data_IF_646830470187
#
_entry.id   IF_646830470187
#
_cell.length_a   1.000
_cell.length_b   1.000
_cell.length_c   1.000
_cell.angle_alpha   90.00
_cell.angle_beta   90.00
_cell.angle_gamma   90.00
#
_symmetry.space_group_name_H-M   'P 1'
#
loop_
_entity.id
_entity.type
_entity.pdbx_description
1 polymer ?
#
# COMPACT_ATOMS: atom_id res chain seq x y z
N UNK A 1 4.63 12.05 32.06
CA UNK A 1 4.88 12.64 30.93
C UNK A 1 4.57 11.34 29.88
N UNK A 2 3.01 10.79 30.61
CA UNK A 2 2.57 9.71 29.43
C UNK A 2 1.12 10.08 29.36
N UNK A 3 0.74 10.57 29.26
CA UNK A 3 -0.68 10.93 28.99
C UNK A 3 -0.95 11.47 27.72
N UNK A 4 -1.04 12.67 27.16
CA UNK A 4 -0.59 13.58 25.91
C UNK A 4 -0.86 12.85 24.90
N UNK A 5 -0.51 11.57 24.41
CA UNK A 5 0.06 10.93 23.22
C UNK A 5 -1.10 10.21 22.68
N UNK A 6 -2.26 9.91 23.92
CA UNK A 6 -3.60 9.20 23.37
C UNK A 6 -4.85 10.11 22.50
N UNK A 7 -4.33 11.66 22.66
CA UNK A 7 -4.96 12.21 21.31
C UNK A 7 -5.19 12.54 20.07
N UNK A 8 -4.10 11.05 19.44
CA UNK A 8 -3.47 11.30 18.14
C UNK A 8 -4.20 10.35 17.64
N UNK A 9 -5.20 9.23 18.16
CA UNK A 9 -5.20 7.58 17.04
C UNK A 9 -4.89 6.86 16.91
N UNK A 10 -3.02 7.48 17.12
CA UNK A 10 -2.02 5.64 16.99
C UNK A 10 -2.47 4.81 17.59
N UNK A 11 -2.74 3.83 16.94
CA UNK A 11 -2.74 2.47 17.70
C UNK A 11 -1.32 1.77 18.96
N UNK A 12 -1.35 1.67 20.13
CA UNK A 12 0.01 1.35 20.51
C UNK A 12 0.83 0.39 20.18
N UNK A 13 2.14 0.39 20.14
CA UNK A 13 3.17 -0.16 19.52
C UNK A 13 2.62 -2.24 20.40
N UNK A 14 2.36 -2.91 19.27
CA UNK A 14 2.06 -4.01 19.65
C UNK A 14 3.29 -5.37 20.12
N UNK A 15 3.15 -5.64 21.59
CA UNK A 15 4.50 -6.36 21.84
C UNK A 15 4.62 -7.72 21.25
N UNK A 16 5.48 -8.28 21.29
CA UNK A 16 5.73 -9.58 20.73
C UNK A 16 4.25 -10.82 21.32
N UNK A 17 3.98 -10.29 22.73
CA UNK A 17 3.04 -11.45 23.40
C UNK A 17 2.07 -10.48 22.59
N UNK A 18 1.31 -9.60 22.49
CA UNK A 18 0.08 -8.81 22.21
C UNK A 18 0.15 -9.76 20.31
N UNK A 19 1.47 -9.79 19.96
CA UNK A 19 1.03 -10.11 18.17
C UNK A 19 0.79 -11.78 18.11
N UNK A 20 1.55 -12.51 18.98
CA UNK A 20 1.42 -13.78 19.28
C UNK A 20 -0.32 -14.17 19.59
N UNK A 21 -0.97 -13.21 20.78
CA UNK A 21 -2.26 -13.52 21.30
C UNK A 21 -2.88 -12.96 20.12
N UNK A 22 -2.59 -11.99 19.09
CA UNK A 22 -3.59 -11.50 17.81
C UNK A 22 -3.47 -12.72 17.06
N UNK A 23 -2.13 -13.25 16.37
CA UNK A 23 -2.78 -14.03 15.65
C UNK A 23 -2.92 -15.40 15.74
N UNK A 24 -3.05 -15.87 17.23
CA UNK A 24 -3.32 -16.95 17.71
C UNK A 24 -5.13 -16.72 18.32
N UNK A 25 -5.70 -15.50 18.79
CA UNK A 25 -7.03 -14.93 19.08
C UNK A 25 -8.12 -14.98 18.23
N UNK A 26 -7.33 -13.70 17.13
CA UNK A 26 -8.15 -13.28 16.00
C UNK A 26 -8.54 -14.10 14.85
N UNK A 27 -9.82 -14.56 14.80
CA UNK A 27 -10.47 -15.55 13.95
C UNK A 27 -10.23 -14.84 12.66
N UNK A 28 -9.59 -13.62 12.06
CA UNK A 28 -9.58 -13.08 10.69
C UNK A 28 -8.12 -13.01 10.46
N UNK A 29 -7.09 -13.58 11.48
CA UNK A 29 -5.94 -14.00 11.64
C UNK A 29 -5.43 -15.28 11.51
N UNK A 30 -6.16 -16.19 12.12
CA UNK A 30 -6.32 -17.37 12.15
C UNK A 30 -5.99 -18.57 10.84
N UNK A 31 -6.87 -18.21 9.73
CA UNK A 31 -6.73 -18.69 8.49
C UNK A 31 -5.62 -18.82 7.62
N UNK A 32 -5.10 -17.46 8.00
CA UNK A 32 -3.68 -16.89 7.59
C UNK A 32 -2.65 -18.16 7.61
N UNK A 33 -2.35 -18.08 9.29
CA UNK A 33 -1.55 -18.68 9.68
C UNK A 33 -1.67 -20.07 9.66
N UNK A 34 -3.01 -20.91 9.92
CA UNK A 34 -2.99 -22.62 9.52
C UNK A 34 -2.68 -22.76 7.87
N UNK A 35 -2.79 -21.59 6.78
CA UNK A 35 -2.56 -21.72 5.69
C UNK A 35 -1.21 -21.48 5.48
N UNK A 36 -0.51 -20.57 5.82
CA UNK A 36 0.53 -20.54 6.04
C UNK A 36 1.53 -21.76 6.39
N UNK A 37 1.13 -22.72 7.78
CA UNK A 37 1.63 -23.47 8.34
C UNK A 37 1.30 -24.60 7.35
N UNK A 38 0.13 -24.83 6.68
CA UNK A 38 -0.46 -25.81 6.02
C UNK A 38 0.81 -25.81 4.89
N UNK A 39 1.01 -24.80 4.37
CA UNK A 39 1.92 -24.68 3.09
C UNK A 39 3.49 -25.11 3.39
N UNK A 40 3.93 -24.79 4.53
CA UNK A 40 4.88 -25.05 5.39
C UNK A 40 5.40 -26.53 5.30
N UNK A 41 4.28 -27.25 5.74
CA UNK A 41 3.85 -28.79 6.18
C UNK A 41 4.00 -29.40 4.71
N UNK A 42 3.25 -28.87 3.81
CA UNK A 42 3.08 -29.66 2.14
C UNK A 42 4.57 -29.21 1.61
N UNK A 43 5.78 -28.34 1.99
CA UNK A 43 6.66 -27.71 0.92
C UNK A 43 7.46 -28.71 2.02
N UNK A 44 7.47 -29.41 3.10
CA UNK A 44 8.48 -30.47 3.40
C UNK A 44 8.06 -32.01 3.24
N UNK A 45 6.80 -32.40 3.15
CA UNK A 45 6.11 -33.41 2.63
C UNK A 45 7.22 -33.72 0.88
N UNK A 46 6.86 -32.44 -0.15
CA UNK A 46 7.35 -32.47 -0.90
C UNK A 46 8.92 -32.39 -1.21
N UNK A 47 9.81 -31.98 -0.60
CA UNK A 47 10.88 -32.26 0.02
C UNK A 47 11.53 -33.64 0.28
N UNK A 48 10.90 -33.80 1.14
CA UNK A 48 11.20 -35.17 1.79
C UNK A 48 10.68 -36.69 0.32
N UNK A 49 9.70 -36.38 -0.05
CA UNK A 49 9.30 -37.58 -1.34
C UNK A 49 10.65 -36.93 -2.20
N UNK A 50 10.96 -35.89 -2.30
CA UNK A 50 12.45 -35.87 -3.54
C UNK A 50 13.64 -36.25 -2.78
N UNK A 51 13.50 -36.89 -1.37
CA UNK A 51 15.01 -37.40 -0.93
C UNK A 51 15.82 -36.35 -0.52
N UNK A 52 15.22 -35.13 -0.06
CA UNK A 52 15.63 -34.18 0.80
C UNK A 52 15.05 -34.18 2.17
N UNK A 53 15.50 -34.97 3.14
CA UNK A 53 14.93 -34.62 4.31
C UNK A 53 15.61 -33.52 5.03
N UNK A 54 17.08 -33.34 5.14
CA UNK A 54 17.28 -32.28 5.85
C UNK A 54 17.18 -31.34 5.54
N UNK A 55 16.97 -30.93 3.67
CA UNK A 55 16.47 -29.96 3.44
C UNK A 55 14.78 -29.40 3.46
N UNK A 56 13.86 -30.32 3.57
CA UNK A 56 12.76 -29.95 4.41
C UNK A 56 12.56 -30.09 5.86
N UNK A 57 13.51 -30.24 6.90
CA UNK A 57 13.46 -30.14 8.13
C UNK A 57 13.76 -28.51 8.19
N UNK A 58 15.29 -28.00 8.18
CA UNK A 58 15.82 -26.54 8.12
C UNK A 58 14.67 -25.67 7.36
N UNK A 59 13.75 -26.18 5.87
CA UNK A 59 12.75 -25.14 6.11
C UNK A 59 11.57 -24.61 6.61
N UNK A 60 11.11 -25.89 7.67
CA UNK A 60 10.17 -25.91 8.37
C UNK A 60 10.82 -25.09 9.51
N UNK A 61 12.03 -25.00 9.88
CA UNK A 61 12.38 -24.46 11.07
C UNK A 61 12.63 -23.37 10.93
N UNK A 62 13.21 -22.82 9.75
CA UNK A 62 12.91 -21.45 9.53
C UNK A 62 11.85 -20.75 8.78
N UNK A 63 10.81 -21.40 8.39
CA UNK A 63 9.76 -20.54 7.70
C UNK A 63 9.36 -20.59 9.22
N UNK A 64 8.80 -21.60 10.60
CA UNK A 64 8.70 -21.38 11.86
C UNK A 64 9.14 -20.45 12.68
N UNK A 65 10.36 -20.27 12.11
CA UNK A 65 11.23 -19.03 12.96
C UNK A 65 11.04 -17.49 12.60
N UNK A 66 10.52 -17.50 10.68
CA UNK A 66 10.45 -16.51 10.38
C UNK A 66 9.30 -16.33 10.62
N UNK A 67 7.83 -16.64 10.75
CA UNK A 67 6.80 -16.70 11.24
C UNK A 67 7.11 -15.72 12.87
N UNK A 68 7.40 -16.41 13.67
CA UNK A 68 7.82 -16.25 15.39
C UNK A 68 8.64 -15.20 15.41
N UNK A 69 9.66 -15.01 14.66
CA UNK A 69 10.76 -13.72 14.88
C UNK A 69 10.11 -12.73 14.25
N UNK A 70 9.20 -12.65 13.02
CA UNK A 70 8.94 -11.32 11.99
C UNK A 70 9.95 -11.02 11.43
N UNK A 71 10.94 -11.82 10.70
CA UNK A 71 11.58 -11.29 9.87
C UNK A 71 11.47 -11.17 8.43
N UNK A 72 11.54 -9.93 8.10
CA UNK A 72 11.20 -9.85 6.95
C UNK A 72 11.92 -9.31 5.40
N UNK A 73 13.08 -10.37 5.68
CA UNK A 73 14.10 -11.10 4.88
C UNK A 73 13.44 -12.28 4.89
N UNK A 74 12.95 -13.18 5.33
CA UNK A 74 12.99 -14.43 5.85
C UNK A 74 12.08 -15.36 4.41
N UNK A 75 11.16 -14.48 3.79
CA UNK A 75 11.05 -14.91 2.43
C UNK A 75 11.63 -15.36 1.34
N UNK A 76 12.96 -14.37 1.15
CA UNK A 76 13.80 -14.74 -0.08
C UNK A 76 14.70 -15.49 0.05
N UNK A 77 14.95 -15.49 1.66
CA UNK A 77 15.97 -16.82 2.24
C UNK A 77 15.69 -17.83 2.29
N UNK A 78 14.32 -18.18 2.19
CA UNK A 78 13.55 -19.85 2.28
C UNK A 78 13.42 -19.91 0.62
N UNK A 79 13.54 -19.31 -0.09
CA UNK A 79 13.36 -19.48 -1.36
C UNK A 79 14.62 -20.00 -2.35
N UNK A 80 16.00 -19.34 -1.66
CA UNK A 80 16.97 -19.29 -1.57
C UNK A 80 17.68 -20.97 -0.90
N UNK A 81 16.89 -21.18 0.08
CA UNK A 81 16.99 -22.73 1.08
C UNK A 81 15.70 -23.40 -0.02
N UNK A 82 15.48 -23.54 -0.49
CA UNK A 82 14.64 -24.73 -1.04
C UNK A 82 15.30 -24.55 -2.54
N UNK A 83 15.57 -23.43 -2.79
CA UNK A 83 16.42 -23.89 -4.11
C UNK A 83 17.73 -24.38 -4.29
N UNK A 84 18.67 -24.14 -3.15
CA UNK A 84 19.47 -24.91 -2.88
C UNK A 84 19.61 -26.41 -2.66
N UNK A 85 18.33 -26.82 -1.90
CA UNK A 85 18.46 -28.34 -2.06
C UNK A 85 17.24 -29.34 -2.76
N UNK A 86 16.49 -28.19 -3.86
CA UNK A 86 16.44 -28.47 -5.05
C UNK A 86 17.59 -28.84 -6.33
N UNK A 87 18.46 -28.37 -6.14
CA UNK A 87 19.68 -28.33 -6.95
C UNK A 87 20.24 -30.14 -6.11
N UNK A 88 20.57 -29.66 -4.70
CA UNK A 88 21.96 -30.66 -4.09
C UNK A 88 20.61 -31.03 -2.61
N UNK A 89 19.84 -32.43 -3.07
CA UNK A 89 19.00 -33.36 -2.18
C UNK A 89 19.79 -33.36 -0.94
N UNK A 90 20.71 -33.87 -0.68
CA UNK A 90 21.58 -34.45 0.42
C UNK A 90 22.50 -33.43 0.90
N UNK A 91 22.25 -31.64 0.53
CA UNK A 91 22.69 -30.36 0.29
C UNK A 91 24.41 -30.57 0.87
N UNK A 92 24.89 -31.58 -0.18
CA UNK A 92 25.97 -31.49 -0.53
C UNK A 92 26.34 -31.67 -2.37
N UNK A 93 27.00 -30.76 -2.58
CA UNK A 93 27.07 -30.82 -4.01
C UNK A 93 28.66 -32.34 -4.41
N UNK A 94 27.48 -32.96 -5.76
CA UNK A 94 28.02 -34.61 -6.07
C UNK A 94 29.49 -34.17 -6.97
N UNK A 95 30.43 -34.19 -6.59
CA UNK A 95 31.07 -34.18 -7.64
C UNK A 95 31.48 -34.99 -8.68
N UNK A 96 30.43 -36.44 -8.30
CA UNK A 96 30.56 -37.75 -9.77
C UNK A 96 29.87 -37.71 -10.70
N UNK A 97 28.51 -36.82 -10.25
CA UNK A 97 27.24 -37.15 -11.07
C UNK A 97 27.74 -36.09 -12.91
N UNK A 98 27.69 -36.90 -13.87
CA UNK A 98 28.17 -36.95 -14.93
C UNK A 98 27.60 -35.15 -15.51
N UNK A 99 26.38 -34.59 -14.69
CA UNK A 99 26.19 -33.50 -15.08
C UNK A 99 24.92 -32.89 -13.65
N UNK A 100 25.56 -32.20 -12.53
CA UNK A 100 24.28 -31.87 -11.70
C UNK A 100 23.67 -30.90 -12.17
N UNK A 101 23.81 -30.12 -12.75
CA UNK A 101 23.30 -29.02 -13.99
C UNK A 101 22.39 -29.47 -15.21
N UNK A 102 22.70 -30.88 -15.30
CA UNK A 102 21.29 -31.26 -16.31
C UNK A 102 20.15 -30.81 -15.81
N UNK A 103 19.76 -29.88 -16.00
CA UNK A 103 18.19 -29.59 -15.97
C UNK A 103 17.12 -31.32 -15.75
N UNK A 104 16.45 -31.49 -15.30
CA UNK A 104 15.64 -32.58 -15.43
C UNK A 104 14.82 -32.31 -16.38
N UNK A 105 14.88 -33.02 -18.16
CA UNK A 105 14.00 -32.45 -19.08
C UNK A 105 12.84 -33.44 -18.85
N UNK A 106 12.16 -33.26 -18.01
CA UNK A 106 11.26 -34.36 -17.37
C UNK A 106 9.78 -33.44 -17.82
N UNK A 107 8.58 -33.92 -18.70
CA UNK A 107 7.63 -33.76 -18.51
C UNK A 107 7.25 -33.29 -17.23
N UNK A 108 6.01 -32.22 -16.99
CA UNK A 108 4.87 -32.33 -15.86
C UNK A 108 5.23 -33.14 -14.90
N UNK A 109 5.67 -32.20 -14.14
CA UNK A 109 5.75 -33.16 -12.52
C UNK A 109 4.69 -32.62 -11.10
N UNK A 110 3.88 -33.23 -10.82
CA UNK A 110 3.13 -32.87 -9.98
C UNK A 110 3.30 -32.55 -9.04
N UNK A 111 4.62 -33.15 -8.14
CA UNK A 111 5.33 -33.00 -7.05
C UNK A 111 5.83 -31.39 -7.17
N UNK A 112 6.52 -30.80 -8.41
CA UNK A 112 6.82 -29.45 -8.57
C UNK A 112 5.60 -28.61 -8.52
N UNK A 113 4.37 -28.89 -9.21
CA UNK A 113 3.20 -28.05 -9.16
C UNK A 113 2.64 -27.89 -7.56
N UNK A 114 3.03 -28.85 -6.82
CA UNK A 114 2.17 -29.47 -5.63
C UNK A 114 3.21 -28.02 -4.80
N UNK A 115 4.81 -28.21 -4.83
CA UNK A 115 5.79 -27.49 -4.12
C UNK A 115 5.77 -25.96 -4.67
N UNK A 116 5.46 -25.86 -6.08
CA UNK A 116 5.62 -24.02 -6.76
C UNK A 116 4.28 -23.86 -5.42
N UNK A 117 3.23 -24.23 -5.56
CA UNK A 117 1.39 -23.87 -5.28
C UNK A 117 2.03 -23.61 -3.72
N UNK A 118 2.11 -24.55 -3.27
CA UNK A 118 2.81 -24.63 -1.96
C UNK A 118 3.46 -23.40 -1.17
N UNK A 119 4.42 -22.93 -2.06
CA UNK A 119 5.44 -21.87 -1.89
C UNK A 119 4.62 -20.62 -2.46
N UNK A 120 3.90 -20.35 -3.28
CA UNK A 120 2.87 -19.22 -3.47
C UNK A 120 2.25 -18.99 -2.27
N UNK A 121 1.69 -20.13 -1.65
CA UNK A 121 0.55 -20.01 -0.54
C UNK A 121 1.49 -19.18 0.72
N UNK A 122 2.83 -20.11 1.03
CA UNK A 122 3.67 -20.01 1.89
C UNK A 122 3.68 -17.99 2.08
N UNK A 123 4.26 -17.92 0.57
CA UNK A 123 4.46 -16.38 0.59
C UNK A 123 3.99 -15.27 0.72
N UNK A 124 2.71 -15.43 -0.01
CA UNK A 124 1.44 -14.79 -0.11
C UNK A 124 0.48 -14.68 1.96
N UNK A 125 0.75 -16.02 2.30
CA UNK A 125 0.12 -15.78 3.67
C UNK A 125 1.47 -14.60 4.91
N UNK A 126 2.41 -15.03 4.15
CA UNK A 126 3.56 -14.52 4.91
C UNK A 126 3.94 -13.15 5.29
N UNK A 127 3.52 -12.35 3.68
CA UNK A 127 3.07 -10.86 3.53
C UNK A 127 1.80 -10.99 4.37
N UNK A 128 0.71 -11.35 4.02
CA UNK A 128 -0.46 -11.22 4.46
C UNK A 128 0.13 -11.21 5.58
N UNK A 129 0.04 -11.88 6.83
CA UNK A 129 0.47 -11.85 8.00
C UNK A 129 1.70 -10.71 8.70
N UNK A 130 2.19 -10.40 7.85
CA UNK A 130 3.25 -9.15 7.77
C UNK A 130 2.63 -7.94 7.69
N UNK A 131 1.71 -7.54 6.45
CA UNK A 131 0.62 -6.82 7.08
C UNK A 131 -0.33 -6.30 8.18
N UNK A 132 -0.32 -7.54 8.96
CA UNK A 132 -1.30 -7.15 9.77
C UNK A 132 -0.35 -6.84 10.81
N UNK A 133 0.69 -7.05 11.17
CA UNK A 133 1.81 -6.78 12.45
C UNK A 133 2.49 -5.81 11.82
N UNK A 134 3.11 -4.98 10.71
CA UNK A 134 3.69 -4.16 10.51
C UNK A 134 3.51 -3.27 8.98
N UNK A 135 3.42 -1.92 8.89
CA UNK A 135 2.85 -1.20 7.93
C UNK A 135 4.00 -1.90 6.63
N UNK A 136 3.02 -2.09 5.18
CA UNK A 136 3.94 -3.16 4.26
C UNK A 136 3.82 -1.96 3.37
N UNK A 137 3.40 -1.04 3.50
CA UNK A 137 3.25 0.47 2.01
C UNK A 137 4.25 1.51 2.85
N UNK A 138 4.91 1.98 2.48
CA UNK A 138 5.57 3.59 3.09
C UNK A 138 4.63 4.32 3.16
N UNK A 139 4.90 5.15 4.92
CA UNK A 139 3.86 6.09 5.00
C UNK A 139 3.60 6.81 3.37
N UNK A 140 2.41 7.58 3.09
CA UNK A 140 1.96 8.39 2.12
C UNK A 140 2.33 9.79 2.58
N UNK A 141 2.76 9.74 4.13
CA UNK A 141 3.25 11.16 4.42
C UNK A 141 4.73 11.02 4.08
N UNK A 142 5.55 11.92 2.97
CA UNK A 142 7.18 12.35 2.82
C UNK A 142 7.54 12.71 4.01
N UNK A 143 7.50 13.07 5.43
CA UNK A 143 7.80 13.32 6.29
C UNK A 143 7.15 12.66 7.70
N UNK A 144 7.48 11.56 7.99
CA UNK A 144 7.37 10.85 8.91
C UNK A 144 7.49 11.83 10.41
N UNK A 145 6.37 11.98 11.35
CA UNK A 145 6.91 13.55 12.44
C UNK A 145 7.53 11.94 13.44
N UNK A 146 8.36 12.01 13.82
CA UNK A 146 9.07 12.08 15.25
C UNK A 146 8.02 11.39 16.11
N UNK A 147 7.85 9.94 16.66
CA UNK A 147 6.47 9.60 17.52
C UNK A 147 5.17 9.07 16.42
N UNK A 148 5.41 9.28 15.32
CA UNK A 148 4.19 9.09 14.97
C UNK A 148 4.21 7.09 14.55
N UNK A 149 3.02 6.70 14.71
CA UNK A 149 3.35 4.79 14.87
C UNK A 149 2.38 4.90 13.76
N UNK A 150 3.41 3.41 13.34
CA UNK A 150 2.55 2.97 11.73
C UNK A 150 1.99 2.65 11.63
N UNK A 151 0.54 3.25 10.76
CA UNK A 151 -0.54 2.41 10.55
C UNK A 151 -0.70 1.12 9.87
N UNK A 152 -1.35 0.48 10.51
CA UNK A 152 -1.12 -0.94 10.50
C UNK A 152 -2.81 -1.26 9.66
N UNK A 153 -3.07 -2.24 8.94
CA UNK A 153 -4.09 -2.69 8.21
C UNK A 153 -5.69 -2.74 9.50
N UNK A 154 -6.47 -2.67 9.36
CA UNK A 154 -7.03 -3.32 10.46
C UNK A 154 -7.89 -4.41 9.79
N UNK A 155 -7.69 -5.49 11.04
CA UNK A 155 -8.67 -7.45 10.94
C UNK A 155 -9.73 -7.09 10.17
N UNK A 156 -10.49 -6.30 10.88
CA UNK A 156 -11.96 -6.31 10.83
C UNK A 156 -12.19 -6.05 8.76
N UNK A 157 -11.12 -5.66 7.83
CA UNK A 157 -11.18 -5.36 6.45
C UNK A 157 -10.77 -6.51 5.89
N UNK A 158 -10.39 -7.47 6.13
CA UNK A 158 -10.24 -9.25 5.75
C UNK A 158 -11.24 -9.90 5.58
N UNK A 159 -11.35 -9.53 4.30
CA UNK A 159 -12.71 -10.66 3.66
C UNK A 159 -12.78 -12.20 3.70
N UNK A 160 -13.66 -12.90 4.06
CA UNK A 160 -13.98 -14.61 4.27
C UNK A 160 -13.14 -14.94 2.91
N UNK A 161 -13.26 -14.56 1.73
CA UNK A 161 -13.30 -15.34 0.61
C UNK A 161 -11.97 -14.87 -0.01
N UNK A 162 -11.02 -14.04 0.88
CA UNK A 162 -9.84 -13.62 0.73
C UNK A 162 -8.82 -15.13 0.72
N UNK A 163 -9.17 -15.89 1.09
CA UNK A 163 -8.35 -17.35 1.38
C UNK A 163 -8.71 -18.31 0.02
N UNK A 164 -10.00 -17.82 -0.04
CA UNK A 164 -10.23 -18.89 -1.68
C UNK A 164 -9.57 -18.44 -2.82
N UNK A 165 -9.89 -16.38 -3.19
CA UNK A 165 -9.32 -16.23 -3.87
C UNK A 165 -7.30 -16.75 -3.94
N UNK A 166 -7.22 -16.36 -2.85
CA UNK A 166 -5.64 -16.35 -3.25
C UNK A 166 -5.44 -17.84 -3.65
N UNK A 167 -5.89 -19.16 -2.76
CA UNK A 167 -5.70 -20.68 -3.03
C UNK A 167 -5.98 -20.46 -4.83
N UNK A 168 -7.23 -20.15 -5.48
CA UNK A 168 -7.32 -19.54 -6.64
C UNK A 168 -6.43 -19.01 -7.24
N UNK A 169 -5.89 -18.09 -7.06
CA UNK A 169 -5.20 -17.20 -8.10
C UNK A 169 -3.57 -17.78 -7.53
N UNK A 170 -3.10 -18.56 -6.58
CA UNK A 170 -1.74 -19.63 -6.69
C UNK A 170 -2.04 -20.95 -7.71
N UNK A 171 -3.45 -21.03 -7.77
CA UNK A 171 -3.35 -22.41 -8.52
C UNK A 171 -3.43 -22.05 -10.42
N UNK A 172 -3.87 -20.82 -10.57
CA UNK A 172 -4.08 -20.08 -11.86
C UNK A 172 -2.52 -20.19 -12.21
N UNK A 173 -1.68 -19.33 -11.35
CA UNK A 173 -0.32 -19.21 -11.51
C UNK A 173 0.47 -20.02 -11.48
N UNK A 174 0.56 -21.68 -10.76
CA UNK A 174 0.50 -22.82 -11.16
C UNK A 174 0.54 -23.18 -12.48
N UNK A 175 -0.75 -23.20 -12.90
CA UNK A 175 -0.86 -23.43 -14.19
C UNK A 175 -0.51 -22.66 -15.92
N UNK A 176 -0.67 -20.97 -15.67
CA UNK A 176 -0.40 -20.46 -16.18
C UNK A 176 1.03 -20.39 -16.30
N UNK A 177 1.75 -20.72 -15.22
CA UNK A 177 3.42 -21.06 -15.35
C UNK A 177 3.81 -22.40 -15.70
N UNK A 178 2.89 -23.41 -15.60
CA UNK A 178 3.04 -25.00 -16.34
C UNK A 178 3.14 -24.75 -18.23
N UNK A 179 1.95 -24.07 -18.28
CA UNK A 179 1.91 -23.73 -19.75
C UNK A 179 2.62 -22.85 -20.68
N UNK A 180 3.34 -22.20 -19.80
CA UNK A 180 4.73 -21.22 -20.21
C UNK A 180 5.92 -22.39 -20.15
N UNK A 181 5.94 -23.03 -19.54
CA UNK A 181 6.81 -23.83 -19.52
C UNK A 181 6.77 -25.18 -20.70
N UNK A 182 5.48 -25.66 -20.62
CA UNK A 182 5.21 -26.16 -21.91
C UNK A 182 5.68 -25.57 -23.13
N UNK A 183 5.36 -24.19 -23.48
CA UNK A 183 5.43 -23.59 -24.59
C UNK A 183 6.84 -23.43 -24.82
N UNK A 184 7.62 -23.17 -23.72
CA UNK A 184 9.27 -23.22 -23.74
C UNK A 184 9.57 -24.59 -24.08
N UNK A 185 9.20 -25.86 -24.04
CA UNK A 185 9.69 -26.80 -24.45
C UNK A 185 9.27 -27.42 -26.03
N UNK A 186 7.97 -27.09 -26.36
CA UNK A 186 7.15 -27.10 -27.38
C UNK A 186 8.23 -26.30 -28.62
N UNK A 187 8.69 -24.61 -28.40
CA UNK A 187 9.46 -24.13 -29.16
C UNK A 187 10.51 -24.37 -29.49
N UNK A 188 10.82 -24.07 -30.77
CA UNK A 188 12.39 -23.99 -31.35
C UNK A 188 12.83 -23.03 -31.79
N UNK A 189 13.68 -22.57 -31.67
CA UNK A 189 14.82 -21.71 -31.96
C UNK A 189 15.33 -21.68 -32.88
N UNK A 190 15.17 -21.34 -34.01
CA UNK A 190 16.01 -21.63 -35.43
C UNK A 190 16.33 -20.18 -36.47
N UNK A 191 17.58 -19.41 -35.63
CA UNK A 191 17.27 -18.67 -36.32
C UNK A 191 17.88 -18.44 -38.04
N UNK A 192 18.14 -19.56 -38.59
CA UNK A 192 19.28 -19.74 -39.60
C UNK A 192 17.71 -19.95 -40.61
N UNK A 193 16.20 -20.40 -40.12
CA UNK A 193 15.66 -20.52 -41.75
C UNK A 193 14.96 -19.10 -41.95
N UNK A 194 14.80 -19.41 -43.60
CA UNK A 194 14.65 -18.03 -44.11
C UNK A 194 13.14 -17.49 -44.04
N UNK A 195 12.16 -17.64 -42.94
CA UNK A 195 11.25 -17.55 -42.02
C UNK A 195 11.13 -16.69 -41.05
N UNK A 196 9.79 -17.84 -40.08
CA UNK A 196 10.06 -17.31 -38.38
C UNK A 196 11.03 -17.93 -38.08
N UNK A 197 11.40 -17.44 -37.36
CA UNK A 197 12.58 -17.47 -36.09
C UNK A 197 12.32 -19.20 -35.13
N UNK A 198 11.16 -19.52 -35.34
CA UNK A 198 10.48 -20.77 -34.28
C UNK A 198 9.68 -21.48 -35.05
N UNK A 199 10.44 -22.51 -34.72
CA UNK A 199 9.41 -24.02 -34.85
C UNK A 199 8.98 -24.79 -33.64
N UNK A 200 7.60 -25.51 -33.91
CA UNK A 200 7.80 -26.54 -33.12
C UNK A 200 8.47 -27.46 -32.65
N UNK A 201 8.68 -28.02 -31.68
CA UNK A 201 9.62 -29.02 -31.44
C UNK A 201 9.37 -30.46 -32.26
N UNK A 202 9.86 -31.26 -32.61
CA UNK A 202 9.88 -32.37 -33.52
C UNK A 202 10.33 -33.31 -32.63
N UNK A 203 9.75 -34.66 -32.59
CA UNK A 203 9.75 -35.74 -31.51
C UNK A 203 11.04 -36.65 -31.76
N UNK A 204 11.74 -35.85 -32.63
CA UNK A 204 12.89 -36.00 -33.42
C UNK A 204 14.20 -35.11 -32.65
N UNK A 205 14.21 -34.20 -32.33
CA UNK A 205 14.75 -33.22 -31.43
C UNK A 205 14.90 -33.65 -30.15
N UNK A 206 13.32 -34.11 -29.47
CA UNK A 206 13.56 -34.35 -27.93
C UNK A 206 14.46 -35.47 -27.64
N UNK A 207 15.12 -36.18 -28.54
CA UNK A 207 16.18 -37.17 -28.38
C UNK A 207 17.63 -36.27 -27.86
N UNK A 208 17.90 -36.02 -26.73
CA UNK A 208 19.26 -35.52 -26.04
C UNK A 208 20.20 -35.63 -26.49
N UNK A 209 20.16 -37.08 -27.13
CA UNK A 209 21.14 -37.77 -27.60
C UNK A 209 21.78 -38.01 -29.20
N UNK A 210 20.72 -37.44 -29.68
CA UNK A 210 21.29 -36.89 -31.53
C UNK A 210 22.87 -36.95 -31.79
N UNK A 211 23.85 -37.80 -32.01
CA UNK A 211 24.98 -37.54 -32.41
C UNK A 211 25.06 -36.44 -33.34
N UNK A 212 24.10 -36.71 -34.41
CA UNK A 212 23.55 -36.01 -35.61
C UNK A 212 22.91 -34.59 -35.51
N UNK A 213 23.66 -34.01 -34.72
CA UNK A 213 22.73 -32.48 -34.58
C UNK A 213 23.56 -31.80 -35.88
N UNK A 214 22.01 -31.21 -36.67
CA UNK A 214 22.36 -30.80 -37.70
C UNK A 214 23.40 -29.40 -37.30
N UNK A 215 24.06 -28.77 -38.09
CA UNK A 215 25.43 -27.73 -37.89
C UNK A 215 24.62 -26.25 -37.63
N UNK A 216 24.44 -25.72 -37.18
CA UNK A 216 23.47 -24.43 -36.96
C UNK A 216 22.81 -24.73 -35.57
N UNK A 217 22.22 -25.32 -34.77
CA UNK A 217 21.42 -25.76 -34.32
C UNK A 217 21.63 -25.85 -32.72
N UNK A 218 21.09 -25.45 -32.04
CA UNK A 218 21.57 -24.67 -30.70
C UNK A 218 21.26 -25.80 -29.93
N UNK A 219 22.17 -26.09 -28.63
CA UNK A 219 21.98 -27.41 -27.67
C UNK A 219 20.54 -26.99 -26.56
N UNK A 220 19.82 -27.76 -26.72
CA UNK A 220 18.58 -28.22 -25.54
C UNK A 220 18.49 -26.76 -24.65
N UNK A 221 19.55 -26.56 -23.88
CA UNK A 221 19.65 -25.79 -22.86
C UNK A 221 19.88 -24.16 -23.86
N UNK A 222 20.53 -24.16 -24.40
CA UNK A 222 20.99 -22.77 -25.20
C UNK A 222 19.36 -22.00 -25.69
N UNK A 223 18.66 -23.13 -26.75
CA UNK A 223 17.31 -22.39 -27.26
C UNK A 223 16.78 -22.46 -25.86
N UNK A 224 16.25 -23.08 -25.13
CA UNK A 224 15.48 -22.55 -23.93
C UNK A 224 15.77 -21.26 -23.33
N UNK A 225 16.84 -20.91 -23.27
CA UNK A 225 17.68 -19.87 -22.82
C UNK A 225 17.37 -18.48 -23.73
N UNK A 226 17.04 -18.53 -24.82
CA UNK A 226 16.70 -17.81 -26.20
C UNK A 226 15.11 -17.86 -25.98
N UNK A 227 14.28 -18.68 -26.15
CA UNK A 227 13.13 -18.38 -26.11
C UNK A 227 12.19 -18.27 -24.36
N UNK A 228 12.83 -18.05 -23.37
CA UNK A 228 12.42 -17.48 -21.74
C UNK A 228 13.07 -16.28 -22.11
N UNK A 229 14.21 -15.94 -22.73
CA UNK A 229 14.60 -14.65 -22.51
C UNK A 229 13.05 -13.37 -23.84
N UNK A 230 13.52 -14.10 -24.96
CA UNK A 230 12.25 -14.07 -25.78
C UNK A 230 10.63 -13.68 -24.87
N UNK A 231 10.39 -14.54 -24.59
CA UNK A 231 9.42 -14.33 -23.28
C UNK A 231 9.40 -13.61 -22.31
N UNK A 232 10.08 -13.05 -21.93
CA UNK A 232 10.69 -12.11 -20.94
C UNK A 232 10.64 -10.54 -21.27
N UNK A 233 11.69 -10.53 -22.45
CA UNK A 233 11.29 -9.11 -22.97
C UNK A 233 10.41 -8.99 -23.69
N UNK A 234 9.34 -9.92 -24.52
CA UNK A 234 8.45 -9.52 -24.99
C UNK A 234 7.12 -9.17 -24.07
N UNK A 235 7.07 -10.21 -22.65
CA UNK A 235 6.20 -10.08 -22.13
C UNK A 235 6.42 -8.85 -20.84
N UNK A 236 7.14 -8.48 -20.61
CA UNK A 236 7.76 -7.02 -20.08
C UNK A 236 7.52 -6.17 -20.83
N UNK A 237 7.63 -5.98 -21.89
CA UNK A 237 6.76 -5.02 -23.01
C UNK A 237 5.31 -4.75 -23.14
N UNK A 238 5.00 -6.37 -23.23
CA UNK A 238 3.38 -6.44 -22.93
C UNK A 238 2.83 -5.64 -21.29
N UNK A 239 3.49 -5.87 -20.67
CA UNK A 239 3.17 -5.72 -18.97
C UNK A 239 3.05 -4.25 -19.00
N UNK A 240 4.39 -3.91 -20.10
CA UNK A 240 4.46 -2.40 -20.04
C UNK A 240 3.42 -1.14 -20.42
N UNK A 241 2.98 -1.93 -21.40
CA UNK A 241 2.09 -1.59 -22.71
C UNK A 241 0.61 -1.48 -21.80
N UNK A 242 0.21 -2.70 -21.00
CA UNK A 242 -1.17 -2.83 -20.49
C UNK A 242 -1.21 -2.10 -19.52
N UNK A 243 0.00 -2.02 -18.66
CA UNK A 243 -0.29 -0.98 -17.37
C UNK A 243 0.18 0.46 -18.03
N UNK A 244 0.97 0.56 -18.80
CA UNK A 244 0.61 2.00 -19.14
C UNK A 244 -0.79 2.40 -20.04
N UNK A 245 -1.09 1.70 -20.51
CA UNK A 245 -2.66 1.82 -21.08
C UNK A 245 -4.07 1.89 -19.50
N UNK A 246 -3.40 1.20 -18.81
CA UNK A 246 -4.23 1.24 -17.54
C UNK A 246 -4.17 2.58 -16.88
N UNK A 247 -2.67 2.89 -16.60
CA UNK A 247 -2.63 4.14 -16.25
C UNK A 247 -2.95 5.48 -16.71
N UNK A 248 -3.40 4.98 -17.36
CA UNK A 248 -3.96 6.74 -18.63
C UNK A 248 -5.28 6.28 -18.50
N UNK A 249 -5.55 5.60 -17.70
CA UNK A 249 -7.25 5.60 -17.13
C UNK A 249 -7.45 5.62 -15.37
N UNK A 250 -6.38 5.52 -15.09
CA UNK A 250 -6.32 6.30 -13.54
C UNK A 250 -6.11 7.30 -12.96
N UNK A 251 -7.16 8.01 -12.05
CA UNK A 251 -7.05 9.76 -12.27
C UNK A 251 -5.44 9.68 -11.23
N UNK A 252 -4.80 10.73 -12.26
CA UNK A 252 -4.00 10.98 -11.28
C UNK A 252 -4.23 11.71 -9.83
N UNK A 253 -3.47 11.96 -9.04
CA UNK A 253 -3.39 12.44 -7.40
C UNK A 253 -3.60 13.91 -7.67
N UNK A 254 -3.62 14.45 -8.41
CA UNK A 254 -3.24 16.07 -9.39
C UNK A 254 -5.14 16.44 -9.27
N UNK A 255 -5.46 15.13 -9.91
CA UNK A 255 -6.82 15.00 -10.97
C UNK A 255 -7.57 14.96 -9.70
N UNK A 256 -7.57 13.97 -9.12
CA UNK A 256 -8.36 13.46 -7.77
C UNK A 256 -8.45 14.68 -7.17
N UNK A 257 -7.61 15.29 -6.83
CA UNK A 257 -7.23 16.27 -5.54
C UNK A 257 -8.58 17.49 -6.17
N UNK A 258 -8.36 17.85 -7.68
CA UNK A 258 -8.82 18.98 -8.43
C UNK A 258 -10.53 18.48 -8.39
N UNK A 259 -11.02 17.65 -8.55
CA UNK A 259 -11.99 16.91 -8.40
C UNK A 259 -12.14 16.63 -6.86
N UNK A 260 -11.96 16.27 -5.98
CA UNK A 260 -12.19 16.49 -4.44
C UNK A 260 -12.54 18.23 -3.87
N UNK A 261 -11.47 19.07 -4.67
CA UNK A 261 -11.64 20.06 -4.56
C UNK A 261 -13.03 21.38 -4.64
N UNK A 262 -13.39 20.76 -6.30
CA UNK A 262 -14.69 21.24 -6.82
C UNK A 262 -15.43 20.46 -6.19
N UNK A 263 -15.74 19.45 -6.13
CA UNK A 263 -16.95 18.83 -4.87
C UNK A 263 -17.01 19.43 -3.63
N UNK A 264 -15.92 19.69 -2.92
CA UNK A 264 -15.89 20.39 -1.77
C UNK A 264 -16.37 21.80 -2.30
N UNK A 265 -15.92 22.76 -3.15
CA UNK A 265 -16.52 23.87 -2.95
C UNK A 265 -17.97 23.46 -3.52
N UNK A 266 -18.71 22.89 -4.35
CA UNK A 266 -20.22 22.92 -4.40
C UNK A 266 -21.27 22.50 -3.52
N UNK A 267 -20.16 21.71 -2.83
CA UNK A 267 -20.85 21.48 -1.56
C UNK A 267 -20.79 22.50 -0.11
N UNK A 268 -19.77 23.27 -0.40
CA UNK A 268 -19.67 24.67 1.03
C UNK A 268 -19.80 26.04 0.34
N UNK A 269 -19.83 25.80 -0.79
CA UNK A 269 -19.98 27.34 -1.38
C UNK A 269 -21.00 28.17 -0.84
N UNK A 270 -22.48 27.52 -1.06
CA UNK A 270 -23.85 28.28 -0.44
C UNK A 270 -23.50 28.40 0.39
N UNK A 271 -22.62 27.95 1.77
CA UNK A 271 -22.78 28.04 3.53
C UNK A 271 -21.78 29.64 3.67
N UNK A 272 -21.19 29.02 2.70
CA UNK A 272 -19.52 30.57 2.90
C UNK A 272 -20.17 31.37 2.20
N UNK A 273 -21.11 31.63 1.38
CA UNK A 273 -21.73 32.71 0.89
C UNK A 273 -22.77 33.46 1.76
N UNK A 274 -23.43 32.52 2.16
CA UNK A 274 -24.83 32.79 3.68
C UNK A 274 -23.92 33.26 4.50
N UNK A 275 -23.10 32.40 5.39
CA UNK A 275 -21.60 33.33 6.18
C UNK A 275 -21.09 34.94 5.78
N UNK A 276 -20.93 35.00 4.63
CA UNK A 276 -20.28 36.12 4.36
C UNK A 276 -21.79 37.54 4.42
N UNK A 277 -23.01 37.15 3.80
CA UNK A 277 -23.87 37.74 3.78
C UNK A 277 -24.67 38.45 4.95
N UNK A 278 -24.12 37.01 6.34
CA UNK A 278 -24.41 37.52 7.59
C UNK A 278 -23.38 38.20 8.27
N UNK A 279 -22.03 37.90 7.45
CA UNK A 279 -21.02 38.96 8.36
C UNK A 279 -20.94 40.31 7.89
N UNK A 280 -21.35 40.81 6.71
CA UNK A 280 -21.59 42.14 5.83
C UNK A 280 -22.68 42.90 6.92
N UNK A 281 -23.95 41.66 6.91
CA UNK A 281 -25.41 42.54 7.44
C UNK A 281 -24.79 42.94 9.04
N UNK A 282 -24.37 42.19 9.50
CA UNK A 282 -23.83 42.26 11.03
C UNK A 282 -22.54 43.51 11.36
N UNK A 283 -21.60 43.72 10.28
CA UNK A 283 -21.42 44.94 10.01
C UNK A 283 -22.10 46.25 9.83
N UNK A 284 -22.86 46.11 9.19
CA UNK A 284 -23.86 47.19 8.74
C UNK A 284 -24.64 47.68 9.67
N UNK A 285 -25.05 46.65 10.07
CA UNK A 285 -26.16 46.78 11.68
C UNK A 285 -25.27 47.48 13.10
N UNK A 286 -23.92 46.90 13.00
CA UNK A 286 -23.14 47.74 14.35
C UNK A 286 -22.75 49.19 13.66
N UNK A 287 -22.70 49.48 12.33
CA UNK A 287 -22.24 50.94 11.86
C UNK A 287 -23.58 51.35 12.42
N UNK A 288 -24.47 51.44 11.40
CA UNK A 288 -25.90 51.88 12.10
C UNK A 288 -26.34 52.23 13.52
N UNK A 289 -25.97 50.94 14.52
CA UNK A 289 -25.93 51.16 15.95
C UNK A 289 -25.06 52.31 16.60
N UNK A 290 -24.09 52.39 16.00
CA UNK A 290 -22.90 53.18 16.46
C UNK A 290 -23.23 54.89 15.39
N UNK A 291 -24.12 54.96 14.66
CA UNK A 291 -24.16 56.04 14.22
C UNK A 291 -25.73 56.55 15.21
N UNK A 292 -26.29 55.95 15.51
CA UNK A 292 -27.71 55.99 16.24
C UNK A 292 -27.05 56.32 17.86
N UNK A 293 -26.04 55.94 17.92
CA UNK A 293 -25.69 56.21 19.48
C UNK A 293 -24.64 57.73 19.73
N UNK A 294 -23.68 57.87 18.54
CA UNK A 294 -23.71 59.23 18.31
C UNK A 294 -24.49 60.08 18.07
N UNK A 295 -25.05 59.97 16.96
CA UNK A 295 -26.73 61.13 17.23
C UNK A 295 -27.35 61.26 18.56
N UNK A 296 -27.54 60.09 19.49
CA UNK A 296 -27.91 60.07 20.64
C UNK A 296 -27.34 60.92 21.93
N UNK A 297 -25.92 61.09 21.43
CA UNK A 297 -24.87 61.99 22.09
C UNK A 297 -24.87 63.38 22.02
N UNK A 298 -24.83 63.17 20.58
CA UNK A 298 -24.92 64.85 20.60
C UNK A 298 -26.26 65.19 20.87
N UNK A 299 -27.51 64.62 20.46
CA UNK A 299 -28.70 65.17 21.20
C UNK A 299 -28.84 65.53 22.53
N UNK A 300 -28.40 64.51 23.76
CA UNK A 300 -28.16 64.99 25.22
C UNK A 300 -26.64 66.32 25.47
N UNK A 301 -26.23 65.98 24.47
CA UNK A 301 -25.03 67.26 24.85
C UNK A 301 -25.46 68.74 24.62
N UNK A 302 -26.43 68.85 23.43
CA UNK A 302 -27.20 69.95 22.90
C UNK A 302 -28.52 70.23 23.97
N UNK A 303 -29.22 69.29 24.30
CA UNK A 303 -30.31 69.42 25.57
C UNK A 303 -29.52 69.96 26.58
N UNK A 304 -28.47 69.17 27.40
CA UNK A 304 -27.17 69.80 28.47
C UNK A 304 -26.93 71.32 27.87
N UNK A 305 -26.45 71.71 27.08
CA UNK A 305 -26.09 72.91 26.82
C UNK A 305 -27.03 74.08 26.65
N UNK A 306 -28.36 73.54 26.62
CA UNK A 306 -29.51 74.51 26.59
C UNK A 306 -30.18 74.78 27.85
N UNK A 307 -30.35 73.39 28.65
CA UNK A 307 -30.22 73.63 30.01
C UNK A 307 -29.53 74.22 30.67
N UNK A 308 -28.14 74.39 30.91
CA UNK A 308 -26.81 75.08 31.35
C UNK A 308 -27.24 76.51 30.72
N UNK A 309 -27.59 77.22 29.65
CA UNK A 309 -27.70 78.45 28.80
C UNK A 309 -28.83 78.84 30.09
N UNK A 310 -30.30 77.76 30.60
CA UNK A 310 -31.15 78.02 30.64
C UNK A 310 -30.64 78.38 31.99
N UNK A 311 -29.99 78.08 32.67
CA UNK A 311 -29.50 78.28 33.96
C UNK A 311 -28.91 79.31 34.53
N UNK A 312 -27.93 79.80 33.16
CA UNK A 312 -27.16 80.96 33.48
C UNK A 312 -28.29 81.99 33.34
N UNK A 313 -29.39 81.92 32.47
CA UNK A 313 -30.38 83.35 32.44
C UNK A 313 -30.97 83.04 33.48
N UNK A 314 -30.96 82.08 34.57
CA UNK A 314 -31.90 81.89 35.42
C UNK A 314 -31.44 82.79 36.74
N UNK A 315 -30.43 82.32 36.55
CA UNK A 315 -28.87 83.25 37.27
C UNK A 315 -28.59 84.62 37.39
N UNK A 316 -28.41 84.70 35.78
CA UNK A 316 -28.45 86.39 35.87
C UNK A 316 -29.70 87.16 36.07
N UNK A 317 -31.16 86.62 35.58
CA UNK A 317 -32.09 87.35 36.68
C UNK A 317 -31.98 87.21 37.59
N UNK A 318 -31.52 86.61 38.62
CA UNK A 318 -31.39 86.48 40.43
C UNK A 318 -30.17 87.24 40.99
N UNK A 319 -29.60 87.98 40.25
CA UNK A 319 -28.39 89.25 40.43
C UNK A 319 -29.10 90.45 41.07
N UNK A 320 -29.19 90.45 42.10
CA UNK A 320 -29.46 91.85 42.93
C UNK A 320 -29.13 93.16 41.98
N UNK A 321 -29.77 93.82 41.59
CA UNK A 321 -29.07 95.05 41.41
C UNK A 321 -28.72 96.21 42.38
N UNK A 322 -28.06 95.59 42.70
CA UNK A 322 -27.16 97.00 43.82
C UNK A 322 -25.40 97.65 43.34
N UNK A 323 -25.53 98.66 43.53
CA UNK A 323 -24.07 99.16 42.98
C UNK A 323 -24.53 99.59 41.31
N UNK A 324 -25.84 100.85 41.12
CA UNK A 324 -25.23 101.85 40.47
C UNK A 324 -26.38 103.06 40.79
N UNK A 325 -25.24 103.73 42.23
CA UNK A 325 -25.30 105.00 42.59
C UNK A 325 -23.84 105.54 42.79
N UNK A 326 -23.57 106.90 42.63
CA UNK A 326 -22.16 107.33 42.60
C UNK A 326 -21.47 107.73 41.45
N UNK A 327 -21.99 108.10 40.63
CA UNK A 327 -21.17 109.17 39.28
C UNK A 327 -21.74 110.21 38.33
N UNK A 328 -22.50 111.32 38.94
CA UNK A 328 -22.52 112.30 37.97
C UNK A 328 -22.53 113.32 39.05
N UNK A 329 -21.01 113.97 38.71
CA UNK A 329 -20.93 115.63 39.05
C UNK A 329 -20.61 116.36 37.79
#
# INVERSE_FOLDING_TARGET
>A
MSNTVKALGGQPELTQGDVIRLLATDAAARPYVLATLAALAMIFVVLFMSGSDLGGIIVVLFGAAAMALRWTAAPPFLLLVIAYFQLFPFGIPDPGSENPYQVRESHFQVTDMVLVMAVLVYLRGQYRLFGLVHQIVPPDSALKRKGEVPVRRPTAHIRPDELAWMLAASGALVLIGQAVWWLVNALEFVPMESGVPFRWADTRSLRAFSRDQPPGEFRPGQNRFFVLLGILFFGTLLVRLVFGYWRLRVMNASEGAMVLADTSWSESHRERVRLEKWRVWGRRRASERAEAAAQDARQREKEAARKRAAEEERAARKRPKRARRDDQK
#
